data_IF_965161108343
#
_entry.id   IF_965161108343
#
_cell.length_a   1.000
_cell.length_b   1.000
_cell.length_c   1.000
_cell.angle_alpha   90.00
_cell.angle_beta   90.00
_cell.angle_gamma   90.00
#
_symmetry.space_group_name_H-M   'P 1'
#
loop_
_entity.id
_entity.type
_entity.pdbx_description
1 polymer ?
#
# COMPACT_ATOMS: atom_id res chain seq x y z
N UNK A 1 15.75 30.22 23.03
CA UNK A 1 15.15 29.68 22.26
C UNK A 1 15.47 27.98 22.58
N UNK A 2 14.05 27.53 23.27
CA UNK A 2 14.05 26.03 23.55
C UNK A 2 13.14 25.77 22.48
N UNK A 3 14.22 24.22 21.95
CA UNK A 3 13.75 23.90 20.40
C UNK A 3 13.07 23.16 21.26
N UNK A 4 11.59 22.90 20.48
CA UNK A 4 10.22 22.17 20.48
C UNK A 4 10.86 20.65 20.57
N UNK A 5 10.48 19.95 21.83
CA UNK A 5 10.87 18.54 22.05
C UNK A 5 10.04 17.82 21.31
N UNK A 6 10.81 17.16 19.89
CA UNK A 6 9.33 16.28 19.50
C UNK A 6 8.64 15.61 20.17
N UNK A 7 7.69 15.18 20.52
CA UNK A 7 7.08 14.10 20.91
C UNK A 7 7.06 12.93 19.92
N UNK A 8 7.46 11.54 20.24
CA UNK A 8 8.06 10.90 18.83
C UNK A 8 5.96 10.24 19.07
N UNK A 9 5.47 9.57 17.94
CA UNK A 9 4.66 9.29 17.30
C UNK A 9 4.48 7.29 18.11
N UNK A 10 3.08 7.20 18.41
CA UNK A 10 2.61 5.85 18.65
C UNK A 10 2.74 5.08 17.64
N UNK A 11 2.78 3.70 17.82
CA UNK A 11 2.53 3.25 16.75
C UNK A 11 1.00 2.04 17.42
N UNK A 12 -0.25 1.74 16.70
CA UNK A 12 -1.03 0.90 16.68
C UNK A 12 -1.59 -0.32 16.06
N UNK A 13 -1.65 -1.40 16.37
CA UNK A 13 -1.93 -2.59 15.61
C UNK A 13 -3.52 -2.95 16.55
N UNK A 14 -4.03 -3.90 15.75
CA UNK A 14 -4.78 -5.27 16.13
C UNK A 14 -4.55 -6.41 16.57
N UNK A 15 -5.56 -6.90 17.23
CA UNK A 15 -4.79 -8.26 18.00
C UNK A 15 -6.27 -8.81 18.49
N UNK A 16 -6.57 -10.17 17.18
CA UNK A 16 -6.50 -10.51 16.42
C UNK A 16 -5.71 -9.73 15.31
N UNK A 17 -4.89 -9.41 14.42
CA UNK A 17 -4.33 -8.42 13.17
C UNK A 17 -5.63 -8.92 11.94
N UNK A 18 -6.27 -9.75 11.53
CA UNK A 18 -7.11 -10.29 11.09
C UNK A 18 -8.16 -11.58 11.18
N UNK A 19 -9.13 -11.74 10.40
CA UNK A 19 -9.61 -13.07 10.49
C UNK A 19 -11.50 -12.99 11.83
N UNK A 20 -11.34 -11.35 12.48
CA UNK A 20 -12.56 -10.68 13.02
C UNK A 20 -13.80 -11.15 12.50
N UNK A 21 -14.85 -11.77 13.60
CA UNK A 21 -15.86 -11.65 12.88
C UNK A 21 -16.31 -11.02 14.13
N UNK A 22 -18.27 -10.73 13.44
CA UNK A 22 -19.10 -10.45 14.29
C UNK A 22 -18.98 -11.63 15.42
N UNK A 23 -18.88 -10.57 17.10
CA UNK A 23 -18.85 -11.30 17.94
C UNK A 23 -17.77 -11.44 18.41
N UNK A 24 -16.75 -11.63 17.63
CA UNK A 24 -15.33 -11.95 18.30
C UNK A 24 -14.80 -10.54 19.51
N UNK A 25 -13.91 -10.99 20.24
CA UNK A 25 -13.00 -10.13 20.28
C UNK A 25 -11.88 -10.06 20.01
N UNK A 26 -11.53 -7.95 19.78
CA UNK A 26 -10.83 -7.52 19.40
C UNK A 26 -10.00 -6.61 20.38
N UNK A 27 -8.63 -6.61 20.15
CA UNK A 27 -7.62 -5.56 21.25
C UNK A 27 -6.96 -4.26 20.22
N UNK A 28 -7.42 -3.29 20.16
CA UNK A 28 -6.53 -1.98 19.91
C UNK A 28 -5.72 -1.95 20.41
N UNK A 29 -3.87 -2.22 20.35
CA UNK A 29 -2.76 -1.87 20.96
C UNK A 29 -2.01 -0.69 20.88
N UNK A 30 -2.14 -0.14 21.69
CA UNK A 30 -1.32 1.08 21.46
C UNK A 30 -0.05 1.47 22.32
N UNK A 31 0.97 1.51 20.86
CA UNK A 31 2.67 0.96 21.90
C UNK A 31 2.62 2.44 21.99
N UNK A 32 3.54 2.75 22.94
CA UNK A 32 4.21 4.16 23.55
C UNK A 32 5.86 3.84 23.15
N UNK A 33 6.46 5.09 22.70
CA UNK A 33 7.91 4.77 22.69
C UNK A 33 8.56 5.62 24.14
N UNK A 34 7.53 6.64 24.77
CA UNK A 34 7.68 6.80 26.38
C UNK A 34 6.77 6.65 27.17
N UNK A 35 6.89 7.19 28.47
CA UNK A 35 5.97 7.42 29.10
C UNK A 35 4.67 8.08 28.93
N UNK A 36 2.88 7.55 29.08
CA UNK A 36 2.60 8.82 28.98
C UNK A 36 1.57 8.80 30.06
N UNK A 37 0.91 9.72 30.36
CA UNK A 37 -0.43 10.25 31.47
C UNK A 37 -1.63 9.93 30.94
N UNK A 38 -1.69 9.82 29.60
CA UNK A 38 -3.51 9.58 29.13
C UNK A 38 -3.14 8.86 27.53
N UNK A 39 -3.55 8.48 27.18
CA UNK A 39 -3.69 7.26 25.96
C UNK A 39 -5.43 7.90 25.70
N UNK A 40 -5.26 8.15 24.16
CA UNK A 40 -6.59 7.82 23.27
C UNK A 40 -6.53 7.24 22.55
N UNK A 41 -7.53 6.67 22.41
CA UNK A 41 -7.71 6.06 20.49
C UNK A 41 -8.84 6.49 20.26
N UNK A 42 -9.02 7.10 19.00
CA UNK A 42 -9.84 7.80 17.81
C UNK A 42 -10.43 6.46 17.56
N UNK A 43 -11.79 7.04 16.60
CA UNK A 43 -11.88 6.00 15.66
C UNK A 43 -12.67 7.30 14.85
N UNK A 44 -12.10 6.73 13.24
CA UNK A 44 -13.14 7.94 12.07
C UNK A 44 -14.53 8.28 12.39
N UNK A 45 -15.00 9.52 12.28
CA UNK A 45 -16.17 10.26 12.35
C UNK A 45 -16.36 10.38 13.94
N UNK A 46 -15.51 9.93 14.55
CA UNK A 46 -15.70 10.53 16.36
C UNK A 46 -14.88 11.33 16.79
N UNK A 47 -14.87 12.10 17.73
CA UNK A 47 -14.01 12.36 18.35
C UNK A 47 -13.10 12.00 19.21
N UNK A 48 -13.60 11.50 20.43
CA UNK A 48 -13.15 10.02 20.86
C UNK A 48 -13.89 8.79 20.78
N UNK A 49 -12.67 7.72 20.88
CA UNK A 49 -13.51 6.42 20.96
C UNK A 49 -13.69 5.85 22.34
N UNK A 50 -12.04 6.10 23.29
CA UNK A 50 -11.68 5.61 24.36
C UNK A 50 -10.64 6.85 24.88
N UNK A 51 -10.34 6.58 26.37
CA UNK A 51 -9.06 7.13 26.96
C UNK A 51 -8.94 6.35 27.74
N UNK A 52 -7.52 5.94 28.19
CA UNK A 52 -6.94 5.48 29.56
C UNK A 52 -5.72 6.33 30.25
N UNK A 53 -6.57 6.70 31.28
CA UNK A 53 -5.34 7.09 32.55
C UNK A 53 -4.36 6.59 32.94
N UNK A 54 -3.31 6.66 32.69
CA UNK A 54 -2.08 5.66 32.90
C UNK A 54 -1.13 6.15 34.29
N UNK A 55 -1.09 7.24 34.51
CA UNK A 55 -1.01 7.59 35.64
C UNK A 55 -0.98 6.66 37.23
N UNK A 56 -1.95 6.02 36.83
CA UNK A 56 -2.51 5.21 38.06
C UNK A 56 -2.40 3.63 38.05
N UNK A 57 -1.83 3.13 36.60
CA UNK A 57 -1.70 1.59 36.51
C UNK A 57 0.10 1.27 35.99
N UNK A 58 0.57 0.74 36.89
CA UNK A 58 1.69 0.03 35.98
C UNK A 58 1.80 0.01 34.96
N UNK A 59 1.78 0.14 33.77
CA UNK A 59 1.79 0.07 32.13
C UNK A 59 3.60 -1.12 32.46
N UNK A 60 2.88 -2.16 33.02
CA UNK A 60 3.71 -3.23 32.64
C UNK A 60 4.63 -3.75 31.33
N UNK A 61 4.41 -3.19 29.98
CA UNK A 61 5.25 -3.05 28.84
C UNK A 61 4.38 -1.32 28.70
N UNK A 62 5.48 -1.01 27.37
CA UNK A 62 4.83 -0.23 26.67
C UNK A 62 3.88 0.30 25.94
N UNK A 63 2.67 -0.30 26.47
CA UNK A 63 1.56 -0.66 25.38
C UNK A 63 0.48 -0.93 26.03
N UNK A 64 -0.56 -0.10 26.00
CA UNK A 64 -2.06 0.25 26.36
C UNK A 64 -2.85 -0.47 25.43
N UNK A 65 -4.11 -1.32 25.72
CA UNK A 65 -4.83 -2.03 25.04
C UNK A 65 -6.55 -1.46 25.73
N UNK A 66 -6.93 -1.48 24.43
CA UNK A 66 -8.34 -1.13 24.18
C UNK A 66 -9.41 -2.13 23.86
N UNK A 67 -10.06 -2.94 24.66
CA UNK A 67 -10.30 -4.49 24.17
C UNK A 67 -12.06 -3.97 24.41
N UNK A 68 -12.32 -4.44 22.27
CA UNK A 68 -14.21 -4.81 22.23
C UNK A 68 -14.08 -6.05 22.18
N UNK A 69 -14.68 -6.30 23.13
CA UNK A 69 -14.88 -7.69 24.05
C UNK A 69 -16.52 -8.79 22.85
N UNK A 70 -16.75 -7.85 21.87
CA UNK A 70 -18.14 -8.23 21.23
C UNK A 70 -17.55 -7.12 19.82
N UNK A 71 -17.48 -7.30 18.88
CA UNK A 71 -17.91 -6.94 17.38
C UNK A 71 -18.75 -6.81 16.74
N UNK A 72 -18.99 -5.43 16.76
CA UNK A 72 -20.38 -4.89 15.94
C UNK A 72 -19.75 -4.44 14.68
N UNK A 73 -21.03 -4.25 13.73
CA UNK A 73 -20.78 -3.67 12.88
C UNK A 73 -20.42 -2.11 12.98
N UNK A 74 -20.51 -1.39 14.24
CA UNK A 74 -20.73 0.02 14.67
C UNK A 74 -19.27 0.23 14.99
N UNK A 75 -18.31 -1.15 15.27
CA UNK A 75 -17.22 -1.03 15.66
C UNK A 75 -16.33 -1.12 14.36
N UNK A 76 -16.65 -1.10 13.40
CA UNK A 76 -15.84 -1.15 12.36
C UNK A 76 -15.16 0.13 11.50
N UNK A 77 -14.38 0.15 10.93
CA UNK A 77 -13.54 1.38 10.22
C UNK A 77 -12.31 1.53 11.18
N UNK A 78 -11.65 2.99 10.91
CA UNK A 78 -10.45 3.24 11.32
C UNK A 78 -10.51 4.15 12.50
N UNK A 79 -9.41 3.47 12.90
CA UNK A 79 -8.51 4.09 14.20
C UNK A 79 -6.84 4.70 13.96
N UNK A 80 -6.77 5.50 14.97
CA UNK A 80 -5.67 6.50 15.44
C UNK A 80 -5.61 6.45 17.39
N UNK A 81 -4.33 6.32 17.52
CA UNK A 81 -4.07 6.53 19.12
C UNK A 81 -3.19 7.55 18.98
N UNK A 82 -3.47 8.49 20.00
CA UNK A 82 -2.67 8.94 20.71
C UNK A 82 -2.02 9.02 22.37
N UNK A 83 -1.10 9.92 22.73
CA UNK A 83 -0.64 9.76 24.14
C UNK A 83 -0.60 11.60 24.76
N UNK A 84 -0.52 11.97 26.09
CA UNK A 84 0.04 12.89 26.52
C UNK A 84 1.24 12.99 27.43
N UNK A 85 2.21 13.67 27.28
CA UNK A 85 3.56 13.35 28.22
C UNK A 85 3.34 13.38 29.61
N UNK A 86 3.88 12.93 30.72
CA UNK A 86 3.64 13.42 32.02
C UNK A 86 3.86 14.70 32.13
N UNK A 87 3.49 15.29 33.09
CA UNK A 87 3.98 16.30 33.59
C UNK A 87 4.01 17.99 32.65
N UNK A 88 3.47 17.31 31.48
CA UNK A 88 3.54 18.55 30.34
C UNK A 88 1.79 18.39 29.77
N UNK A 89 1.68 19.55 29.28
CA UNK A 89 0.32 19.58 27.96
C UNK A 89 1.03 18.48 26.74
N UNK A 90 2.27 18.58 26.52
CA UNK A 90 2.22 17.99 25.18
C UNK A 90 1.89 16.62 24.70
N UNK A 91 1.25 16.57 23.61
CA UNK A 91 0.80 15.33 23.17
C UNK A 91 1.13 14.81 21.56
N UNK A 92 1.28 13.57 21.43
CA UNK A 92 1.74 13.19 20.16
C UNK A 92 1.08 13.53 19.26
N UNK A 93 1.82 13.37 17.52
CA UNK A 93 0.91 13.23 16.68
C UNK A 93 0.17 11.55 16.61
N UNK A 94 -1.03 11.55 16.07
CA UNK A 94 -1.62 10.27 16.00
C UNK A 94 -0.68 9.48 15.12
N UNK A 95 -0.86 8.10 15.43
CA UNK A 95 -0.57 6.77 15.34
C UNK A 95 -0.73 6.89 13.36
N UNK A 96 -0.52 6.03 13.14
CA UNK A 96 -0.59 5.80 11.66
C UNK A 96 -1.86 4.72 11.66
N UNK A 97 -2.98 5.01 10.38
CA UNK A 97 -4.00 4.60 11.03
C UNK A 97 -4.27 2.98 10.87
N UNK A 98 -4.98 2.11 11.27
CA UNK A 98 -5.58 1.15 11.35
C UNK A 98 -6.90 0.80 11.58
N UNK A 99 -7.28 -0.14 10.28
CA UNK A 99 -8.71 -0.83 9.67
C UNK A 99 -9.43 -1.63 10.54
N UNK A 100 -10.46 -1.86 11.30
CA UNK A 100 -10.55 -3.05 11.83
C UNK A 100 -12.04 -3.21 10.42
N UNK A 101 -12.03 -4.70 10.24
CA UNK A 101 -12.45 -5.04 8.86
C UNK A 101 -13.18 -6.24 9.92
N UNK A 102 -14.37 -6.55 9.61
CA UNK A 102 -15.31 -7.56 10.55
C UNK A 102 -15.74 -8.32 9.62
N UNK A 103 -15.77 -9.46 9.70
CA UNK A 103 -16.09 -10.70 8.35
C UNK A 103 -17.78 -10.82 9.31
N UNK A 104 -18.77 -10.59 8.58
CA UNK A 104 -20.32 -10.90 9.02
C UNK A 104 -20.82 -12.50 8.43
N UNK A 105 -20.83 -13.23 8.82
CA UNK A 105 -21.23 -14.76 8.08
C UNK A 105 -22.73 -14.92 7.82
N UNK A 106 -23.49 -13.74 8.26
CA UNK A 106 -24.69 -13.88 7.42
C UNK A 106 -24.83 -13.71 5.64
N UNK A 107 -23.56 -12.82 5.14
CA UNK A 107 -23.37 -12.24 3.68
C UNK A 107 -23.35 -13.94 3.02
N UNK A 108 -23.46 -14.29 2.29
CA UNK A 108 -23.34 -15.18 1.30
C UNK A 108 -22.18 -14.89 0.89
N UNK A 109 -20.89 -16.24 0.66
CA UNK A 109 -19.79 -16.36 0.01
C UNK A 109 -19.33 -16.45 -1.23
N UNK A 110 -18.50 -15.76 -1.87
CA UNK A 110 -18.59 -15.53 -3.42
C UNK A 110 -18.65 -16.80 -4.24
N UNK A 111 -18.97 -16.80 -5.25
CA UNK A 111 -18.60 -17.95 -6.15
C UNK A 111 -16.84 -17.96 -6.99
N UNK A 112 -16.38 -19.06 -7.33
CA UNK A 112 -14.74 -18.82 -8.21
C UNK A 112 -14.86 -19.97 -9.13
N UNK A 113 -13.97 -19.33 -10.06
CA UNK A 113 -13.64 -20.37 -10.97
C UNK A 113 -12.23 -19.82 -11.53
N UNK A 114 -11.91 -20.90 -12.19
CA UNK A 114 -10.16 -21.18 -13.02
C UNK A 114 -10.97 -21.15 -14.33
N UNK A 115 -10.22 -20.14 -15.01
CA UNK A 115 -9.47 -21.07 -16.78
C UNK A 115 -7.93 -20.35 -16.95
N UNK A 116 -7.55 -21.35 -17.52
CA UNK A 116 -8.26 -22.72 -17.85
C UNK A 116 -7.99 -23.45 -16.89
N UNK A 117 -9.25 -24.48 -16.53
CA UNK A 117 -9.02 -25.35 -15.68
C UNK A 117 -8.32 -26.60 -15.21
N UNK A 118 -7.31 -26.74 -16.30
CA UNK A 118 -6.09 -27.79 -16.33
C UNK A 118 -4.66 -27.68 -15.47
N UNK A 119 -3.54 -27.92 -15.29
CA UNK A 119 -2.53 -27.56 -15.12
C UNK A 119 -2.27 -26.65 -16.19
N UNK A 120 -1.56 -25.63 -16.17
CA UNK A 120 -1.77 -24.95 -16.75
C UNK A 120 0.71 -24.67 -16.76
N UNK A 121 0.84 -24.52 -17.94
CA UNK A 121 2.56 -24.39 -18.48
C UNK A 121 2.88 -22.81 -17.64
N UNK A 122 4.04 -23.37 -17.55
CA UNK A 122 4.69 -21.27 -17.42
C UNK A 122 4.41 -20.78 -18.62
N UNK A 123 4.62 -19.71 -18.01
CA UNK A 123 4.18 -18.44 -19.24
C UNK A 123 2.89 -18.65 -19.65
N UNK A 124 1.72 -19.12 -19.36
CA UNK A 124 0.07 -19.41 -19.52
C UNK A 124 -0.31 -18.11 -18.86
N UNK A 125 -1.05 -17.40 -19.47
CA UNK A 125 -2.04 -16.61 -19.19
C UNK A 125 -3.41 -17.60 -17.72
N UNK A 126 -3.84 -16.58 -16.89
CA UNK A 126 -4.62 -17.78 -16.30
C UNK A 126 -5.78 -16.71 -15.44
N UNK A 127 -6.79 -16.55 -16.25
CA UNK A 127 -8.08 -16.14 -15.25
C UNK A 127 -9.04 -16.47 -14.01
N UNK A 128 -8.60 -15.79 -12.92
CA UNK A 128 -9.66 -16.05 -11.79
C UNK A 128 -11.36 -15.50 -12.32
N UNK A 129 -12.17 -16.07 -11.99
CA UNK A 129 -13.47 -14.74 -12.27
C UNK A 129 -14.44 -15.54 -10.58
N UNK A 130 -14.53 -14.40 -10.49
CA UNK A 130 -15.45 -14.35 -8.96
C UNK A 130 -16.95 -13.57 -9.25
N UNK A 131 -17.43 -13.88 -8.72
CA UNK A 131 -19.02 -13.65 -8.58
C UNK A 131 -19.82 -13.64 -7.55
N UNK A 132 -20.90 -12.44 -7.16
CA UNK A 132 -21.71 -12.32 -6.39
C UNK A 132 -23.10 -11.17 -6.46
N UNK A 133 -23.90 -11.97 -7.05
CA UNK A 133 -24.64 -10.45 -8.20
C UNK A 133 -24.87 -9.92 -7.30
N UNK A 134 -25.47 -10.02 -6.37
CA UNK A 134 -26.73 -9.12 -5.13
C UNK A 134 -25.97 -8.16 -4.40
N UNK A 135 -24.59 -8.62 -3.49
CA UNK A 135 -24.45 -7.88 -2.39
C UNK A 135 -22.74 -7.39 -2.16
N UNK A 136 -22.08 -7.93 -3.37
CA UNK A 136 -20.71 -7.74 -3.07
C UNK A 136 -20.53 -6.25 -4.21
N UNK A 137 -19.40 -5.39 -3.72
CA UNK A 137 -19.26 -4.02 -4.24
C UNK A 137 -17.77 -3.94 -4.66
N UNK A 138 -16.83 -4.50 -3.65
CA UNK A 138 -15.33 -4.48 -4.06
C UNK A 138 -14.82 -6.13 -3.62
N UNK A 139 -14.27 -6.60 -4.59
CA UNK A 139 -13.44 -8.31 -4.41
C UNK A 139 -12.43 -8.07 -3.96
N UNK A 140 -12.04 -9.13 -3.41
CA UNK A 140 -10.80 -9.26 -2.65
C UNK A 140 -10.26 -11.00 -3.07
N UNK A 141 -9.02 -10.94 -3.50
CA UNK A 141 -8.48 -11.82 -3.78
C UNK A 141 -7.19 -12.35 -3.12
N UNK A 142 -7.56 -13.58 -2.04
CA UNK A 142 -6.66 -14.21 -1.41
C UNK A 142 -6.15 -15.15 -1.58
N UNK A 143 -4.57 -15.65 -1.29
CA UNK A 143 -3.81 -16.93 -1.88
C UNK A 143 -3.52 -16.99 -0.33
N UNK A 144 -4.14 -18.23 -0.01
CA UNK A 144 -3.77 -19.64 1.16
C UNK A 144 -2.22 -19.20 1.40
N UNK A 145 -1.75 -18.85 2.69
CA UNK A 145 -0.19 -18.63 3.24
C UNK A 145 0.01 -17.13 2.98
N UNK A 146 -0.78 -16.13 2.55
CA UNK A 146 -0.55 -14.29 2.58
C UNK A 146 -1.99 -14.13 3.50
N UNK A 147 -1.25 -13.23 4.47
CA UNK A 147 -2.05 -12.78 5.63
C UNK A 147 -3.22 -11.04 4.36
N UNK A 148 -3.09 -10.77 3.44
CA UNK A 148 -3.39 -9.99 3.12
C UNK A 148 -3.94 -10.29 1.45
N UNK A 149 -5.09 -9.70 1.32
CA UNK A 149 -5.65 -9.79 -0.14
C UNK A 149 -4.61 -9.63 -1.32
N UNK A 150 -4.25 -10.20 -2.36
CA UNK A 150 -3.02 -10.01 -3.45
C UNK A 150 -3.84 -8.86 -4.47
N UNK A 151 -5.26 -8.50 -4.58
CA UNK A 151 -5.45 -7.86 -5.37
C UNK A 151 -6.79 -7.47 -4.70
N UNK A 152 -7.56 -6.34 -5.30
CA UNK A 152 -8.59 -5.96 -5.08
C UNK A 152 -9.37 -5.81 -6.68
N UNK A 153 -10.79 -5.57 -6.82
CA UNK A 153 -11.44 -4.75 -7.78
C UNK A 153 -12.97 -4.89 -6.92
N UNK A 154 -13.07 -3.43 -8.28
CA UNK A 154 -14.72 -2.95 -7.58
C UNK A 154 -15.24 -3.80 -8.79
N UNK A 155 -16.50 -3.88 -8.63
CA UNK A 155 -17.68 -4.80 -9.81
C UNK A 155 -17.96 -4.25 -10.39
N UNK A 156 -17.71 -5.22 -11.66
CA UNK A 156 -18.36 -4.78 -12.95
C UNK A 156 -19.74 -4.60 -12.97
N UNK A 157 -20.32 -3.80 -14.05
CA UNK A 157 -21.75 -3.92 -13.73
C UNK A 157 -22.89 -5.39 -13.85
N UNK A 158 -21.75 -6.57 -13.93
CA UNK A 158 -22.64 -8.26 -14.11
C UNK A 158 -22.41 -8.41 -12.57
N UNK A 159 -21.99 -7.65 -11.64
CA UNK A 159 -21.54 -8.26 -10.36
C UNK A 159 -20.94 -9.39 -10.36
N UNK A 160 -19.89 -9.20 -10.94
CA UNK A 160 -18.59 -9.67 -11.59
C UNK A 160 -17.19 -9.46 -11.23
N UNK A 161 -16.05 -10.27 -11.10
CA UNK A 161 -14.97 -9.51 -11.07
C UNK A 161 -14.02 -10.39 -11.20
N UNK A 162 -13.34 -10.10 -12.41
CA UNK A 162 -11.96 -11.15 -13.20
C UNK A 162 -10.74 -10.88 -12.81
N UNK A 163 -10.02 -11.22 -12.20
CA UNK A 163 -8.24 -11.27 -11.95
C UNK A 163 -7.66 -12.17 -13.21
N UNK A 164 -6.54 -11.61 -13.73
CA UNK A 164 -5.90 -11.90 -14.89
C UNK A 164 -4.32 -12.23 -14.54
N UNK A 165 -3.58 -13.44 -13.93
CA UNK A 165 -2.14 -13.99 -13.73
C UNK A 165 -1.63 -14.11 -15.14
N UNK A 166 -0.98 -12.81 -15.40
CA UNK A 166 -0.02 -12.91 -16.98
C UNK A 166 0.46 -13.38 -16.67
N UNK A 167 1.25 -14.68 -17.47
CA UNK A 167 2.54 -15.58 -17.69
C UNK A 167 2.88 -15.72 -16.64
N UNK A 168 2.04 -16.78 -15.96
CA UNK A 168 2.28 -17.65 -14.36
C UNK A 168 3.37 -18.34 -14.57
N UNK A 169 3.73 -18.37 -13.26
CA UNK A 169 5.28 -19.13 -12.50
C UNK A 169 5.00 -20.14 -11.75
N UNK A 170 5.98 -21.17 -11.04
CA UNK A 170 5.88 -21.77 -10.03
C UNK A 170 5.77 -20.75 -8.95
N UNK A 171 5.58 -19.62 -8.86
CA UNK A 171 5.81 -18.87 -7.55
C UNK A 171 4.24 -18.71 -7.69
N UNK A 172 3.07 -18.79 -8.58
CA UNK A 172 1.73 -18.32 -9.14
C UNK A 172 0.78 -19.57 -8.37
N UNK A 173 1.57 -20.68 -8.24
CA UNK A 173 0.75 -21.95 -7.60
C UNK A 173 0.10 -21.44 -6.22
N UNK A 174 -1.23 -22.18 -5.91
CA UNK A 174 -1.18 -22.37 -4.69
C UNK A 174 -2.83 -22.11 -4.90
N UNK A 175 -3.57 -22.25 -4.17
CA UNK A 175 -4.90 -22.30 -3.57
C UNK A 175 -5.34 -20.88 -3.36
N UNK A 176 -6.11 -20.48 -4.19
CA UNK A 176 -6.79 -19.14 -3.78
C UNK A 176 -8.28 -19.00 -4.09
N UNK A 177 -8.70 -17.88 -2.92
CA UNK A 177 -9.83 -17.95 -2.62
C UNK A 177 -10.43 -16.35 -2.75
N UNK A 178 -11.73 -16.20 -2.22
CA UNK A 178 -12.44 -14.47 -2.84
C UNK A 178 -13.20 -14.17 -1.30
N UNK A 179 -13.15 -13.12 -0.89
CA UNK A 179 -14.13 -12.40 -0.36
C UNK A 179 -14.95 -11.21 -1.19
N UNK A 180 -15.76 -10.30 -0.39
CA UNK A 180 -16.03 -9.57 -0.93
C UNK A 180 -16.25 -7.84 0.53
N UNK A 181 -16.72 -6.90 -0.11
CA UNK A 181 -17.03 -5.93 1.05
C UNK A 181 -18.38 -5.64 0.46
N UNK A 182 -19.48 -6.13 1.40
CA UNK A 182 -21.07 -5.49 0.83
C UNK A 182 -20.85 -4.18 0.31
N UNK A 183 -21.93 -3.75 -0.31
CA UNK A 183 -21.98 -2.34 -1.04
C UNK A 183 -22.75 -1.65 0.55
N UNK A 184 -21.83 -0.43 0.39
CA UNK A 184 -21.95 0.61 1.75
C UNK A 184 -21.51 0.31 2.57
N UNK A 185 -20.79 -0.66 2.87
CA UNK A 185 -20.02 -1.52 4.23
C UNK A 185 -18.83 -1.62 4.32
N UNK A 186 -17.70 -0.30 3.63
CA UNK A 186 -16.11 -0.91 2.88
C UNK A 186 -15.37 -1.74 4.15
N UNK A 187 -16.14 -1.33 5.64
CA UNK A 187 -15.04 -2.30 6.58
C UNK A 187 -15.81 -3.46 6.93
N UNK A 188 -16.71 -3.81 6.26
CA UNK A 188 -17.28 -5.34 6.63
C UNK A 188 -16.68 -6.17 5.22
N UNK A 189 -16.28 -7.60 5.68
CA UNK A 189 -16.01 -8.06 4.56
C UNK A 189 -17.15 -9.88 4.83
N UNK A 190 -17.61 -10.61 3.54
CA UNK A 190 -18.05 -11.57 3.69
C UNK A 190 -17.05 -12.81 4.01
N UNK A 191 -17.55 -13.60 4.67
CA UNK A 191 -16.61 -15.08 4.67
C UNK A 191 -16.37 -15.11 3.52
N UNK A 192 -14.87 -15.91 3.52
CA UNK A 192 -13.97 -16.41 2.27
C UNK A 192 -15.19 -17.49 1.35
N UNK A 193 -14.79 -17.34 -0.02
CA UNK A 193 -15.69 -18.28 -0.43
C UNK A 193 -14.73 -19.64 -0.88
N UNK A 194 -15.24 -20.61 -1.73
CA UNK A 194 -15.28 -21.82 -1.44
C UNK A 194 -13.56 -21.85 -2.53
N UNK A 195 -12.38 -23.06 -2.47
CA UNK A 195 -11.52 -22.49 -3.20
C UNK A 195 -10.78 -22.82 -4.66
N UNK A 196 -9.79 -22.38 -5.36
CA UNK A 196 -9.50 -23.00 -6.51
C UNK A 196 -7.99 -23.07 -6.44
N UNK A 197 -7.59 -24.26 -6.91
CA UNK A 197 -6.09 -24.51 -7.01
C UNK A 197 -5.87 -23.86 -8.46
N UNK A 198 -4.90 -23.55 -8.46
CA UNK A 198 -3.45 -23.13 -9.42
C UNK A 198 -2.47 -24.19 -9.50
N UNK A 199 -2.15 -25.52 -10.38
CA UNK A 199 -1.02 -26.26 -10.55
C UNK A 199 -0.38 -25.13 -11.68
N UNK A 200 0.67 -25.23 -11.48
CA UNK A 200 1.86 -24.69 -12.69
C UNK A 200 2.33 -25.70 -12.80
N UNK A 201 2.82 -26.17 -14.39
CA UNK A 201 3.73 -27.23 -14.11
C UNK A 201 4.75 -26.32 -15.14
N UNK A 202 6.16 -26.69 -14.80
CA UNK A 202 7.14 -26.28 -15.51
C UNK A 202 7.36 -26.47 -16.85
N UNK A 203 7.25 -25.56 -17.87
CA UNK A 203 7.98 -26.52 -19.21
C UNK A 203 8.71 -27.26 -19.46
N UNK A 204 8.52 -28.25 -19.97
CA UNK A 204 9.64 -29.03 -20.13
C UNK A 204 10.69 -28.50 -20.92
N UNK A 205 11.97 -28.13 -20.40
CA UNK A 205 12.84 -27.75 -21.35
C UNK A 205 12.80 -28.51 -22.65
N UNK A 206 12.61 -27.93 -23.65
CA UNK A 206 12.73 -28.52 -24.99
C UNK A 206 14.12 -29.59 -25.35
N UNK A 207 13.81 -30.63 -25.69
CA UNK A 207 15.36 -31.44 -25.54
C UNK A 207 15.90 -30.60 -26.56
N UNK A 208 17.13 -29.94 -26.19
CA UNK A 208 18.14 -29.63 -27.47
C UNK A 208 18.53 -30.71 -28.15
N UNK A 209 17.71 -30.80 -29.36
CA UNK A 209 18.30 -31.40 -30.60
C UNK A 209 19.78 -31.11 -30.39
N UNK A 210 21.05 -32.82 -30.20
CA UNK A 210 21.82 -32.41 -30.21
C UNK A 210 22.27 -32.12 -31.57
N UNK A 211 22.98 -30.55 -31.42
CA UNK A 211 23.22 -30.10 -32.47
C UNK A 211 25.18 -30.48 -32.99
N UNK A 212 25.00 -31.33 -34.34
CA UNK A 212 26.13 -31.76 -34.60
C UNK A 212 27.61 -31.14 -34.34
N UNK A 213 28.72 -31.54 -34.13
CA UNK A 213 29.35 -30.15 -33.74
C UNK A 213 30.02 -29.78 -34.80
N UNK A 214 29.84 -28.24 -34.52
CA UNK A 214 30.06 -27.40 -35.88
C UNK A 214 31.92 -27.38 -35.94
N UNK A 215 32.14 -27.61 -37.30
CA UNK A 215 33.48 -27.18 -37.66
C UNK A 215 33.94 -25.69 -37.29
N UNK A 216 35.16 -25.55 -36.49
CA UNK A 216 35.93 -24.82 -35.45
C UNK A 216 35.24 -22.86 -36.44
N UNK A 217 34.93 -22.20 -35.55
CA UNK A 217 35.39 -20.83 -35.76
C UNK A 217 33.91 -19.93 -36.41
N UNK A 218 33.52 -19.22 -35.26
CA UNK A 218 32.92 -17.69 -35.51
C UNK A 218 33.19 -16.89 -34.58
N UNK A 219 34.03 -16.37 -34.23
CA UNK A 219 34.51 -15.04 -32.98
C UNK A 219 33.00 -14.36 -33.32
N UNK A 220 32.42 -14.09 -34.20
CA UNK A 220 31.01 -13.43 -34.09
C UNK A 220 29.98 -12.84 -32.74
N UNK A 221 29.83 -13.93 -32.24
CA UNK A 221 29.10 -14.01 -30.56
C UNK A 221 29.99 -12.81 -29.52
N UNK A 222 30.73 -13.06 -29.61
CA UNK A 222 31.91 -11.89 -28.55
C UNK A 222 32.17 -10.84 -29.12
N UNK A 223 32.03 -10.41 -30.10
CA UNK A 223 32.58 -9.39 -30.49
C UNK A 223 31.00 -8.34 -30.49
N UNK A 224 29.70 -8.76 -30.39
CA UNK A 224 28.81 -8.26 -30.30
C UNK A 224 28.46 -7.86 -28.41
N UNK A 225 28.78 -8.84 -27.85
CA UNK A 225 28.63 -8.68 -26.24
C UNK A 225 29.21 -7.29 -26.39
N UNK A 226 30.54 -7.32 -26.53
CA UNK A 226 31.00 -6.20 -26.33
C UNK A 226 31.06 -4.75 -26.96
N UNK A 227 30.84 -5.01 -27.95
CA UNK A 227 29.90 -4.05 -28.69
C UNK A 227 29.06 -3.09 -27.54
N UNK A 228 28.20 -4.12 -27.40
CA UNK A 228 26.96 -3.44 -26.33
C UNK A 228 27.71 -2.80 -25.20
N UNK A 229 28.44 -3.71 -24.41
CA UNK A 229 28.87 -2.97 -23.44
C UNK A 229 29.35 -1.98 -23.35
N UNK A 230 30.81 -1.44 -24.30
CA UNK A 230 31.30 -0.12 -24.59
C UNK A 230 29.73 1.06 -25.18
N UNK A 231 29.31 0.48 -25.92
CA UNK A 231 28.10 1.57 -26.17
C UNK A 231 27.35 2.01 -24.76
N UNK A 232 26.94 1.15 -23.75
CA UNK A 232 26.57 1.04 -22.12
C UNK A 232 27.23 2.10 -21.60
N UNK A 233 28.76 1.99 -21.73
CA UNK A 233 29.70 2.59 -21.05
C UNK A 233 29.71 4.08 -21.78
N UNK A 234 29.99 4.00 -22.94
CA UNK A 234 30.13 5.38 -23.65
C UNK A 234 28.71 6.29 -23.15
N UNK A 235 27.56 5.81 -23.33
CA UNK A 235 25.99 6.09 -23.07
C UNK A 235 26.36 6.71 -21.49
N UNK A 236 26.88 5.82 -20.67
CA UNK A 236 27.09 6.77 -19.20
C UNK A 236 27.53 7.82 -18.84
N UNK A 237 28.84 7.42 -19.45
CA UNK A 237 30.00 9.01 -19.57
C UNK A 237 29.36 10.06 -19.80
N UNK A 238 28.47 10.05 -21.26
CA UNK A 238 27.97 11.26 -22.03
C UNK A 238 27.14 11.67 -20.77
N UNK A 239 26.29 10.80 -20.51
CA UNK A 239 25.05 11.46 -19.51
C UNK A 239 25.70 11.84 -18.35
N UNK A 240 26.55 11.74 -17.83
CA UNK A 240 27.52 12.11 -16.61
C UNK A 240 28.12 13.40 -16.90
N UNK A 241 29.06 13.49 -18.06
CA UNK A 241 29.01 14.55 -18.41
C UNK A 241 28.74 15.88 -18.90
N UNK A 242 27.29 15.37 -19.31
CA UNK A 242 26.17 16.57 -19.60
C UNK A 242 25.74 16.99 -18.41
N UNK A 243 25.97 16.38 -16.94
CA UNK A 243 25.44 16.56 -15.81
C UNK A 243 26.09 17.27 -15.25
N UNK A 244 27.26 17.06 -15.41
CA UNK A 244 28.58 17.84 -14.48
C UNK A 244 28.41 19.08 -15.02
N UNK A 245 28.47 19.14 -16.68
CA UNK A 245 28.42 20.86 -17.48
C UNK A 245 27.04 21.47 -16.86
N UNK A 246 25.93 20.71 -16.63
CA UNK A 246 24.95 21.72 -16.35
C UNK A 246 24.92 22.10 -14.98
N UNK A 247 25.78 21.48 -13.88
CA UNK A 247 25.56 21.80 -12.82
C UNK A 247 26.83 23.04 -12.74
N UNK A 248 28.00 23.00 -13.65
CA UNK A 248 28.88 24.20 -13.77
C UNK A 248 28.42 25.23 -14.47
N UNK A 249 27.60 24.76 -15.20
CA UNK A 249 26.88 26.12 -15.98
C UNK A 249 25.68 26.86 -15.21
N UNK A 250 24.92 26.19 -14.33
CA UNK A 250 24.04 26.55 -13.36
C UNK A 250 24.70 27.29 -12.14
N UNK A 251 25.67 26.94 -11.52
CA UNK A 251 26.73 27.62 -10.48
C UNK A 251 27.24 28.71 -11.42
N UNK A 252 27.11 28.75 -12.73
CA UNK A 252 28.06 30.56 -13.47
C UNK A 252 26.76 31.50 -13.07
N UNK A 253 25.83 31.12 -13.32
CA UNK A 253 24.73 31.54 -13.49
C UNK A 253 24.00 32.38 -12.32
N UNK A 254 24.23 31.53 -11.29
CA UNK A 254 23.89 32.04 -9.65
C UNK A 254 25.09 33.02 -9.89
N UNK A 255 26.70 33.11 -9.88
CA UNK A 255 27.52 33.66 -9.63
C UNK A 255 27.50 35.16 -10.09
N UNK A 256 26.61 34.78 -11.80
CA UNK A 256 26.76 36.48 -11.98
C UNK A 256 25.43 37.48 -11.28
N UNK A 257 24.48 36.34 -10.63
CA UNK A 257 23.43 37.25 -10.10
C UNK A 257 23.53 38.29 -8.85
N UNK A 258 24.95 37.63 -8.30
CA UNK A 258 25.35 38.05 -7.03
C UNK A 258 26.18 39.58 -7.04
N UNK A 259 27.03 39.10 -8.54
CA UNK A 259 27.59 40.45 -8.43
C UNK A 259 26.70 41.71 -9.14
N UNK A 260 25.32 41.69 -9.73
CA UNK A 260 24.87 42.48 -9.93
C UNK A 260 23.88 43.11 -8.90
N UNK A 261 23.78 42.52 -7.58
CA UNK A 261 23.54 43.13 -6.56
C UNK A 261 23.92 43.93 -5.67
N UNK A 262 25.14 44.65 -6.10
CA UNK A 262 26.40 45.20 -4.85
C UNK A 262 26.32 46.78 -5.05
N UNK A 263 25.34 47.29 -5.80
CA UNK A 263 25.91 48.84 -5.87
C UNK A 263 24.44 49.67 -5.26
N UNK A 264 23.62 49.26 -5.55
CA UNK A 264 22.57 50.46 -5.19
C UNK A 264 21.66 49.94 -3.93
N UNK A 265 21.44 50.44 -2.90
CA UNK A 265 20.53 50.28 -1.53
C UNK A 265 19.36 50.02 -2.27
N UNK A 266 18.55 49.53 -3.07
CA UNK A 266 17.07 49.23 -3.13
C UNK A 266 16.55 47.73 -2.63
N UNK A 267 15.69 47.90 -1.70
CA UNK A 267 15.07 46.40 -1.15
C UNK A 267 14.83 45.55 -2.66
N UNK A 268 14.83 44.71 -3.13
CA UNK A 268 14.15 43.61 -4.22
C UNK A 268 13.41 43.07 -2.66
N UNK A 269 11.86 43.36 -3.68
CA UNK A 269 10.64 42.72 -3.04
C UNK A 269 10.00 41.58 -3.63
N UNK A 270 9.78 40.31 -3.80
CA UNK A 270 9.39 39.32 -4.35
C UNK A 270 8.58 40.33 -5.03
N UNK A 271 7.59 40.34 -6.46
CA UNK A 271 6.59 40.32 -7.01
C UNK A 271 5.87 39.33 -6.41
N UNK A 272 4.52 39.09 -6.08
CA UNK A 272 3.54 38.03 -6.39
C UNK A 272 2.98 37.97 -7.93
N UNK A 273 3.34 36.39 -7.54
CA UNK A 273 2.57 35.55 -9.08
C UNK A 273 1.37 35.87 -9.05
N UNK A 274 1.35 36.22 -10.48
CA UNK A 274 -0.44 35.77 -10.62
C UNK A 274 -1.22 34.91 -10.89
N UNK A 275 -1.82 34.25 -10.57
CA UNK A 275 -2.56 33.39 -10.74
C UNK A 275 -3.66 33.99 -11.47
N UNK A 276 -3.86 33.20 -12.60
CA UNK A 276 -5.35 33.26 -13.39
C UNK A 276 -6.52 32.87 -12.73
N UNK A 277 -7.55 33.46 -12.86
CA UNK A 277 -8.66 33.99 -12.59
C UNK A 277 -9.18 32.84 -12.88
N UNK A 278 -9.99 31.82 -12.60
CA UNK A 278 -10.84 30.92 -13.07
C UNK A 278 -12.56 31.46 -13.24
N UNK A 279 -12.73 31.51 -14.37
CA UNK A 279 -14.10 31.90 -14.04
C UNK A 279 -15.57 31.18 -13.46
N UNK A 280 -16.33 31.90 -12.62
CA UNK A 280 -16.93 31.03 -11.67
C UNK A 280 -18.43 31.16 -12.97
N UNK A 281 -19.06 30.07 -12.91
CA UNK A 281 -20.23 29.42 -13.84
C UNK A 281 -21.37 29.95 -12.45
N UNK A 282 -22.43 30.54 -12.89
CA UNK A 282 -23.62 30.67 -12.01
C UNK A 282 -24.81 29.45 -11.82
N UNK A 283 -24.31 29.45 -10.65
CA UNK A 283 -25.90 27.91 -10.01
C UNK A 283 -26.86 28.74 -10.19
N UNK A 284 -28.10 27.87 -10.92
CA UNK A 284 -29.60 28.11 -10.85
C UNK A 284 -30.12 27.32 -9.74
N UNK A 285 -31.37 27.61 -9.06
CA UNK A 285 -31.06 26.71 -8.32
C UNK A 285 -32.65 26.00 -9.03
N UNK A 286 -33.11 24.91 -8.44
CA UNK A 286 -34.36 24.48 -9.52
C UNK A 286 -35.01 23.58 -7.69
#
# INVERSE_FOLDING_TARGET
LVSPVLVPRPSLWLHPRQGVSLGDAVALRCHLPQQAARVWVYKEESEIYSEVNVNNKYVEHDTVEFTIISTKWEHTGTYWCQYQVPESEEISEKSDPVELVVTDPSFPPPGISLRPKEXVGTGTNVTIHCWNKDYGDTFLLHKDGLSAPIQHQDRDGGGMATFTLLGVTPADAGTYRWSYHPKNHPSVSSPLGSSVTLEVTPTPATPETPTPPDPAGSEEGSRACLVIALLRVLFATLVFSLGVFFVIDGRSLWIQRDENCGEEGVKCLPSPIDLPSVPFLPIYPI
#
